data_IF_100676143576
#
_entry.id   IF_100676143576
#
_cell.length_a   1.000
_cell.length_b   1.000
_cell.length_c   1.000
_cell.angle_alpha   90.00
_cell.angle_beta   90.00
_cell.angle_gamma   90.00
#
_symmetry.space_group_name_H-M   'P 1'
#
loop_
_entity.id
_entity.type
_entity.pdbx_description
1 polymer ?
#
# COMPACT_ATOMS: atom_id res chain seq x y z
N UNK A 1 -33.78 -19.05 2.61
CA UNK A 1 -34.54 -18.17 1.86
C UNK A 1 -35.62 -17.50 2.76
N UNK A 2 -35.73 -16.03 2.92
CA UNK A 2 -36.10 -15.15 3.72
C UNK A 2 -35.61 -15.19 4.94
N UNK A 3 -35.11 -13.42 4.72
CA UNK A 3 -34.09 -12.65 5.64
C UNK A 3 -32.97 -11.79 5.10
N UNK A 4 -32.92 -11.60 3.70
CA UNK A 4 -31.74 -10.37 3.38
C UNK A 4 -32.42 -9.51 3.02
N UNK A 5 -33.40 -8.83 3.11
CA UNK A 5 -34.25 -7.82 2.21
C UNK A 5 -34.09 -6.42 3.33
N UNK A 6 -33.57 -6.45 3.93
CA UNK A 6 -33.20 -4.86 4.95
C UNK A 6 -32.60 -4.09 4.72
N UNK A 7 -31.21 -4.39 4.03
CA UNK A 7 -29.84 -3.11 4.05
C UNK A 7 -29.99 -2.46 2.75
N UNK A 8 -30.19 -3.03 1.74
CA UNK A 8 -30.15 -1.99 0.59
C UNK A 8 -31.35 -1.00 0.45
N UNK A 9 -32.41 -0.81 1.42
CA UNK A 9 -33.37 0.46 1.04
C UNK A 9 -32.47 1.46 1.90
N UNK A 10 -31.87 1.28 2.84
CA UNK A 10 -31.26 2.83 3.99
C UNK A 10 -30.16 3.39 3.14
N UNK A 11 -29.70 3.04 1.96
CA UNK A 11 -28.33 4.44 1.18
C UNK A 11 -29.36 4.92 0.50
N UNK A 12 -30.60 4.64 -0.41
CA UNK A 12 -31.65 5.37 -0.60
C UNK A 12 -32.18 6.16 -0.34
N UNK A 13 -32.43 6.34 1.14
CA UNK A 13 -33.31 7.27 2.10
C UNK A 13 -31.92 8.39 1.93
N UNK A 14 -31.06 8.17 2.37
CA UNK A 14 -29.98 9.62 2.65
C UNK A 14 -29.62 10.53 1.48
N UNK A 15 -30.41 9.91 0.46
CA UNK A 15 -29.93 11.06 -1.14
C UNK A 15 -30.94 11.63 -0.85
N UNK A 16 -32.20 12.24 -0.32
CA UNK A 16 -33.53 12.86 -0.40
C UNK A 16 -33.64 13.99 0.47
N UNK A 17 -32.49 14.15 1.18
CA UNK A 17 -32.60 15.45 2.19
C UNK A 17 -31.45 16.08 2.24
N UNK A 18 -30.85 16.14 1.13
CA UNK A 18 -29.68 17.32 1.21
C UNK A 18 -30.32 18.46 -0.19
N UNK A 19 -31.36 18.05 -0.02
CA UNK A 19 -32.10 19.60 -0.79
C UNK A 19 -32.92 21.03 0.27
N UNK A 20 -31.99 21.50 0.65
CA UNK A 20 -32.02 22.99 1.26
C UNK A 20 -31.16 23.45 1.92
N UNK A 21 -30.37 24.32 1.50
CA UNK A 21 -29.75 25.67 1.70
C UNK A 21 -29.46 26.72 0.69
N UNK A 22 -30.67 27.29 1.28
CA UNK A 22 -30.43 28.79 -0.05
C UNK A 22 -29.00 29.47 0.17
N UNK A 23 -29.24 30.33 -0.91
CA UNK A 23 -28.14 31.49 -1.17
C UNK A 23 -27.85 32.45 -0.43
N UNK A 24 -27.59 33.52 -0.62
CA UNK A 24 -27.81 35.20 -1.40
C UNK A 24 -27.11 35.27 -2.63
N UNK A 25 -27.66 35.57 -3.67
CA UNK A 25 -27.48 36.90 -4.24
C UNK A 25 -26.48 37.89 -4.33
N UNK A 26 -25.84 38.65 -4.30
CA UNK A 26 -26.09 40.12 -5.12
C UNK A 26 -25.01 40.29 -6.38
N UNK A 27 -25.54 40.75 -7.42
CA UNK A 27 -24.79 40.87 -8.31
C UNK A 27 -24.64 42.58 -8.78
N UNK A 28 -23.99 42.81 -9.57
CA UNK A 28 -23.96 44.05 -10.30
C UNK A 28 -22.77 43.95 -11.72
N UNK A 29 -23.45 44.02 -12.95
CA UNK A 29 -23.08 43.86 -14.08
C UNK A 29 -21.95 44.82 -14.72
N UNK A 30 -21.65 44.87 -15.78
CA UNK A 30 -21.50 45.19 -16.82
C UNK A 30 -20.65 45.08 -18.01
N UNK A 31 -20.86 44.79 -19.05
CA UNK A 31 -20.77 45.04 -20.85
C UNK A 31 -19.45 44.26 -21.51
N UNK A 32 -20.68 43.03 -22.31
CA UNK A 32 -20.28 42.68 -23.44
C UNK A 32 -18.81 43.30 -24.22
N UNK A 33 -17.97 42.34 -24.82
CA UNK A 33 -17.66 42.40 -26.61
C UNK A 33 -17.35 41.16 -27.11
N UNK A 34 -18.00 40.86 -27.96
CA UNK A 34 -17.69 39.56 -28.40
C UNK A 34 -16.59 39.30 -29.51
N UNK A 35 -15.24 38.87 -29.01
CA UNK A 35 -14.69 38.24 -30.25
C UNK A 35 -14.78 36.53 -30.03
N UNK A 36 -14.82 35.69 -31.41
CA UNK A 36 -14.56 34.44 -31.36
C UNK A 36 -13.13 34.02 -32.04
N UNK A 37 -12.81 33.66 -31.61
CA UNK A 37 -11.24 32.58 -31.57
C UNK A 37 -11.40 31.24 -31.17
N UNK A 38 -11.35 30.49 -32.19
CA UNK A 38 -11.29 28.38 -31.98
C UNK A 38 -10.62 28.19 -30.78
N UNK A 39 -10.53 27.55 -29.89
CA UNK A 39 -9.80 27.37 -29.05
C UNK A 39 -9.73 25.48 -29.00
N UNK A 40 -8.73 24.98 -29.51
CA UNK A 40 -8.47 23.60 -29.86
C UNK A 40 -8.69 22.81 -28.23
N UNK A 41 -9.11 21.67 -28.51
CA UNK A 41 -9.74 20.89 -27.94
C UNK A 41 -8.26 20.36 -26.53
N UNK A 42 -8.27 20.59 -25.73
CA UNK A 42 -7.43 20.25 -24.46
C UNK A 42 -7.93 18.79 -24.27
N UNK A 43 -6.87 18.40 -24.20
CA UNK A 43 -6.21 17.25 -24.44
C UNK A 43 -6.36 16.88 -22.37
N UNK A 44 -7.37 16.05 -21.78
CA UNK A 44 -6.88 16.04 -20.17
C UNK A 44 -6.20 15.08 -20.34
N UNK A 45 -4.64 15.45 -20.36
CA UNK A 45 -3.65 14.68 -19.48
C UNK A 45 -3.76 14.63 -18.41
N UNK A 46 -4.48 13.69 -18.08
CA UNK A 46 -4.02 12.92 -16.45
C UNK A 46 -2.79 13.82 -15.69
N UNK A 47 -2.76 14.50 -15.32
CA UNK A 47 -2.13 15.79 -14.49
C UNK A 47 -0.79 14.54 -13.62
N UNK A 48 0.78 14.37 -13.98
CA UNK A 48 1.32 14.22 -13.45
C UNK A 48 1.30 15.95 -12.59
N UNK A 49 1.04 15.66 -11.32
CA UNK A 49 0.93 16.99 -10.30
C UNK A 49 2.26 17.78 -9.80
N UNK A 50 3.63 17.05 -10.28
CA UNK A 50 4.91 17.52 -10.17
C UNK A 50 5.52 19.10 -10.69
N UNK A 51 4.89 19.77 -11.48
CA UNK A 51 5.18 21.13 -11.85
C UNK A 51 4.21 22.19 -11.63
N UNK A 52 3.14 22.03 -10.80
CA UNK A 52 2.17 23.05 -10.50
C UNK A 52 2.68 24.01 -9.15
N UNK A 53 3.43 24.35 -8.99
CA UNK A 53 4.71 24.99 -8.19
C UNK A 53 5.83 25.74 -8.18
N UNK A 54 5.96 27.01 -8.11
CA UNK A 54 7.11 27.70 -8.21
C UNK A 54 8.01 27.31 -7.32
N UNK A 55 7.80 27.37 -5.93
CA UNK A 55 8.62 27.64 -4.71
C UNK A 55 8.26 26.53 -4.01
N UNK A 56 6.80 26.77 -3.38
CA UNK A 56 6.77 25.46 -2.18
C UNK A 56 5.36 24.92 -2.75
N UNK A 57 5.15 23.29 -2.21
CA UNK A 57 3.95 22.92 -1.58
C UNK A 57 3.38 22.47 -1.00
N UNK A 58 2.37 22.37 0.17
CA UNK A 58 1.94 21.46 0.80
C UNK A 58 0.67 20.96 0.64
N UNK A 59 0.51 19.57 1.73
CA UNK A 59 -0.23 18.61 1.37
C UNK A 59 -0.27 17.72 2.18
N UNK A 60 -1.21 16.61 1.57
CA UNK A 60 -0.98 15.77 2.48
C UNK A 60 -1.95 14.22 1.69
N UNK A 61 -2.58 13.52 2.75
CA UNK A 61 -3.74 12.31 2.12
C UNK A 61 -4.27 11.92 3.47
N UNK A 62 -4.95 11.18 3.44
CA UNK A 62 -5.64 10.68 5.03
C UNK A 62 -7.31 9.47 4.61
N UNK A 63 -6.88 8.41 5.25
CA UNK A 63 -8.03 7.70 5.15
C UNK A 63 -8.43 7.40 6.70
N UNK A 64 -9.87 6.95 6.80
CA UNK A 64 -11.10 6.19 7.80
C UNK A 64 -11.65 5.54 7.45
N UNK A 65 -11.77 4.64 8.21
CA UNK A 65 -12.28 3.32 8.13
C UNK A 65 -13.04 3.09 8.79
N UNK A 66 -14.44 1.85 9.02
CA UNK A 66 -15.11 1.17 9.90
C UNK A 66 -15.12 -0.25 9.08
N UNK A 67 -15.24 -0.95 9.69
CA UNK A 67 -15.14 -2.83 9.21
C UNK A 67 -15.55 -4.08 10.14
N UNK A 68 -16.60 -4.42 9.42
CA UNK A 68 -17.59 -5.37 10.17
C UNK A 68 -17.26 -6.89 9.67
N UNK A 69 -16.82 -7.79 11.20
CA UNK A 69 -15.75 -8.88 10.31
C UNK A 69 -16.80 -9.83 11.03
N UNK A 70 -16.35 -11.24 10.51
CA UNK A 70 -17.42 -12.14 11.32
C UNK A 70 -16.16 -13.23 11.19
N UNK A 71 -14.66 -12.82 12.05
CA UNK A 71 -13.90 -13.48 12.31
C UNK A 71 -13.24 -12.96 13.73
N UNK A 72 -12.40 -13.91 14.25
CA UNK A 72 -11.69 -13.30 15.20
C UNK A 72 -10.40 -12.55 15.09
N UNK A 73 -9.35 -12.46 16.10
CA UNK A 73 -8.15 -11.74 15.99
C UNK A 73 -6.78 -12.25 15.06
N UNK A 74 -7.02 -13.97 15.91
CA UNK A 74 -5.49 -14.51 15.62
C UNK A 74 -5.99 -15.91 14.80
N UNK A 75 -5.91 -15.89 13.62
CA UNK A 75 -6.12 -17.08 12.52
C UNK A 75 -5.03 -17.75 13.20
N UNK A 76 -4.40 -18.39 14.13
CA UNK A 76 -2.95 -18.74 14.54
C UNK A 76 -3.08 -19.05 16.20
N UNK A 77 -4.37 -18.77 16.72
CA UNK A 77 -4.64 -19.73 18.11
C UNK A 77 -4.37 -20.47 18.50
N UNK A 78 -4.46 -21.75 17.69
CA UNK A 78 -4.25 -23.50 17.98
C UNK A 78 -4.92 -23.93 18.17
N UNK A 79 -5.94 -23.42 17.24
CA UNK A 79 -7.59 -24.93 17.32
C UNK A 79 -7.17 -24.74 15.57
N UNK A 80 -8.04 -26.23 14.82
CA UNK A 80 -7.86 -26.89 13.74
C UNK A 80 -8.54 -26.08 12.93
N UNK A 81 -9.40 -24.88 13.39
CA UNK A 81 -10.35 -24.51 12.21
C UNK A 81 -9.92 -23.41 11.74
N UNK A 82 -8.58 -22.83 12.17
CA UNK A 82 -7.95 -21.33 11.95
C UNK A 82 -8.29 -20.55 12.40
N UNK A 83 -8.89 -19.25 12.00
CA UNK A 83 -9.80 -18.33 13.05
C UNK A 83 -11.26 -18.33 13.32
N UNK A 84 -11.11 -18.09 14.51
CA UNK A 84 -12.43 -18.56 15.22
C UNK A 84 -13.63 -17.88 14.47
N UNK A 85 -14.71 -17.95 14.39
CA UNK A 85 -16.08 -17.38 14.07
C UNK A 85 -16.45 -16.17 15.08
N UNK A 86 -16.05 -15.50 15.00
CA UNK A 86 -16.52 -14.33 16.36
C UNK A 86 -17.14 -12.75 15.52
N UNK A 87 -17.77 -12.18 16.18
CA UNK A 87 -18.38 -11.07 14.97
C UNK A 87 -17.10 -10.08 16.10
N UNK A 88 -16.22 -8.97 14.95
CA UNK A 88 -15.77 -7.95 15.26
C UNK A 88 -16.15 -6.43 14.58
N UNK A 89 -15.73 -5.39 15.31
CA UNK A 89 -16.18 -4.61 14.03
C UNK A 89 -14.91 -3.65 15.10
N UNK A 90 -14.41 -3.06 13.92
CA UNK A 90 -13.40 -2.29 14.21
C UNK A 90 -13.52 -0.42 13.61
N UNK A 91 -12.98 0.46 13.89
CA UNK A 91 -12.72 1.87 13.52
C UNK A 91 -11.54 2.59 13.69
N UNK A 92 -10.92 2.92 12.76
CA UNK A 92 -9.73 3.21 12.54
C UNK A 92 -9.00 4.22 11.79
N UNK A 93 -8.37 5.49 12.23
CA UNK A 93 -7.53 6.08 10.99
C UNK A 93 -5.94 5.64 10.52
N UNK A 94 -6.57 5.06 9.54
CA UNK A 94 -5.05 3.85 8.94
C UNK A 94 -3.96 5.42 8.66
N UNK A 95 -4.01 6.00 8.25
CA UNK A 95 -3.20 7.38 8.05
C UNK A 95 -3.63 8.37 8.08
N UNK A 96 -3.04 9.48 8.54
CA UNK A 96 -3.04 10.88 8.02
C UNK A 96 -1.44 11.01 7.98
N UNK A 97 -1.75 11.86 6.70
CA UNK A 97 0.19 11.84 6.17
C UNK A 97 -0.22 13.68 5.53
N UNK A 98 1.19 14.30 6.00
CA UNK A 98 1.53 15.47 5.55
C UNK A 98 2.60 15.25 4.60
N UNK A 99 2.99 16.23 3.33
CA UNK A 99 3.50 15.99 2.80
C UNK A 99 3.75 18.10 2.65
N UNK A 100 5.36 18.06 2.11
CA UNK A 100 5.91 19.42 1.41
C UNK A 100 6.55 19.21 0.79
N UNK A 101 6.67 20.12 -0.29
CA UNK A 101 8.08 20.20 -1.14
C UNK A 101 8.46 21.54 -1.12
N UNK A 102 9.75 21.50 -0.98
CA UNK A 102 10.44 23.29 -1.39
C UNK A 102 11.26 23.07 -2.48
N UNK A 103 11.18 24.25 -3.67
CA UNK A 103 12.69 24.05 -4.41
C UNK A 103 13.57 25.23 -3.88
N UNK A 104 14.62 25.16 -3.61
CA UNK A 104 15.51 26.08 -3.41
C UNK A 104 16.20 26.41 -4.73
N UNK A 105 15.65 26.30 -5.59
CA UNK A 105 15.86 26.70 -6.68
C UNK A 105 15.66 25.76 -8.53
N UNK A 106 15.74 25.88 -9.48
CA UNK A 106 14.82 25.00 -10.33
C UNK A 106 15.76 23.53 -9.94
N UNK A 107 16.72 23.56 -9.33
CA UNK A 107 17.63 22.79 -9.45
C UNK A 107 18.13 21.34 -8.43
N UNK A 108 17.34 22.33 -7.15
CA UNK A 108 17.66 21.68 -5.63
C UNK A 108 16.45 21.55 -5.06
N UNK A 109 15.85 19.94 -4.79
CA UNK A 109 14.44 20.10 -3.99
C UNK A 109 14.10 19.54 -2.91
N UNK A 110 13.66 19.59 -1.91
CA UNK A 110 13.40 19.52 -0.38
C UNK A 110 11.91 18.64 -0.55
N UNK A 111 11.78 17.37 -0.44
CA UNK A 111 10.82 16.46 -0.36
C UNK A 111 10.79 16.30 1.39
N UNK A 112 9.80 16.26 2.29
CA UNK A 112 9.61 15.61 3.30
C UNK A 112 7.89 15.07 3.70
N UNK A 113 7.26 14.00 4.35
CA UNK A 113 6.08 13.25 4.23
C UNK A 113 6.57 12.97 5.86
N UNK A 114 5.59 13.08 6.63
CA UNK A 114 5.04 12.31 7.96
C UNK A 114 3.95 12.31 7.73
N UNK A 115 4.08 10.94 8.31
CA UNK A 115 2.83 9.58 8.64
C UNK A 115 2.51 9.69 10.12
N UNK A 116 1.00 9.84 10.50
CA UNK A 116 0.51 9.65 11.50
C UNK A 116 -0.49 8.09 11.35
N UNK A 117 -0.17 6.75 11.95
CA UNK A 117 -0.95 5.78 11.73
C UNK A 117 -1.55 5.64 12.83
N UNK A 118 -2.85 5.09 12.40
CA UNK A 118 -3.89 5.13 13.60
C UNK A 118 -3.82 5.59 14.80
N UNK A 119 -3.73 6.80 14.54
CA UNK A 119 -3.93 8.13 15.43
C UNK A 119 -2.74 8.36 16.38
N UNK A 120 -1.29 7.87 16.07
CA UNK A 120 0.22 8.40 16.72
C UNK A 120 0.25 8.32 17.64
N UNK A 121 -0.44 7.68 18.71
CA UNK A 121 -0.25 7.28 19.61
C UNK A 121 1.25 6.95 20.64
N UNK A 122 1.64 6.01 19.87
CA UNK A 122 3.06 5.88 19.71
C UNK A 122 3.36 4.74 20.79
N UNK A 123 2.09 4.50 22.12
CA UNK A 123 2.06 3.31 22.73
C UNK A 123 0.75 3.33 23.22
N UNK A 124 0.30 1.81 23.18
CA UNK A 124 -0.94 1.27 23.36
C UNK A 124 -0.63 0.17 24.34
N UNK A 125 -1.92 -0.16 24.88
CA UNK A 125 -2.13 -1.81 25.33
C UNK A 125 -2.67 -2.26 24.61
N UNK A 126 -1.86 -3.35 23.51
CA UNK A 126 -2.58 -4.09 22.32
C UNK A 126 -2.87 -4.79 23.38
N UNK A 127 -4.46 -5.93 22.73
CA UNK A 127 -4.29 -7.18 23.44
C UNK A 127 -3.18 -7.84 22.63
N UNK A 128 -2.51 -9.09 23.13
CA UNK A 128 -1.60 -9.87 22.44
C UNK A 128 -1.90 -10.58 21.35
N UNK A 129 -2.21 -11.01 20.12
CA UNK A 129 -2.99 -11.24 19.14
C UNK A 129 -2.28 -12.85 18.78
N UNK A 130 -1.65 -12.59 19.34
CA UNK A 130 0.10 -14.26 19.52
C UNK A 130 -0.81 -15.00 20.29
N UNK A 131 -0.48 -14.50 21.64
CA UNK A 131 -1.20 -15.55 22.99
C UNK A 131 -2.43 -15.08 23.63
N UNK A 132 -3.61 -15.71 22.80
CA UNK A 132 -4.82 -15.49 22.87
C UNK A 132 -5.68 -14.37 23.65
N UNK A 133 -5.21 -13.70 23.11
CA UNK A 133 -5.94 -12.21 23.48
C UNK A 133 -5.45 -11.89 25.08
N UNK A 134 -4.82 -11.97 26.11
CA UNK A 134 -4.94 -11.77 27.34
C UNK A 134 -3.92 -10.41 27.36
N UNK A 135 -4.01 -9.72 27.99
CA UNK A 135 -3.67 -8.14 28.60
C UNK A 135 -2.55 -8.45 28.75
N UNK A 136 -1.36 -7.90 28.35
CA UNK A 136 0.42 -7.59 28.36
C UNK A 136 0.38 -6.36 29.13
N UNK A 137 0.96 -6.43 30.29
CA UNK A 137 1.42 -4.86 31.19
C UNK A 137 2.46 -3.95 29.77
N UNK A 138 2.78 -4.76 29.25
CA UNK A 138 3.89 -4.02 27.67
C UNK A 138 3.54 -3.53 26.84
N UNK A 139 4.23 -2.36 26.96
CA UNK A 139 3.52 -0.90 26.24
C UNK A 139 4.16 -1.21 24.69
N UNK A 140 2.98 -1.97 23.69
CA UNK A 140 3.25 -2.05 22.06
C UNK A 140 2.68 -0.93 21.56
N UNK A 141 3.38 -0.43 20.51
CA UNK A 141 3.16 -0.03 19.42
C UNK A 141 2.24 0.50 18.85
N UNK A 142 1.03 1.28 19.52
CA UNK A 142 0.15 1.68 19.45
C UNK A 142 0.33 3.26 19.04
N UNK A 143 -0.03 2.62 17.53
CA UNK A 143 0.17 3.71 16.24
C UNK A 143 1.36 4.36 16.54
N UNK A 144 1.78 4.80 14.90
CA UNK A 144 3.72 5.16 14.77
C UNK A 144 2.91 6.98 14.15
N UNK A 145 4.17 7.69 15.06
CA UNK A 145 4.64 9.35 13.93
C UNK A 145 5.83 8.82 13.20
N UNK A 146 5.54 8.47 12.09
CA UNK A 146 6.94 8.47 11.35
C UNK A 146 7.59 9.61 10.37
N UNK A 147 8.42 9.56 9.92
CA UNK A 147 8.81 10.14 8.50
C UNK A 147 8.43 8.93 7.28
N UNK A 148 8.21 9.39 6.41
CA UNK A 148 8.24 8.35 5.29
C UNK A 148 8.88 8.54 3.91
N UNK A 149 9.14 10.04 4.63
CA UNK A 149 9.91 10.85 3.47
C UNK A 149 10.72 12.14 3.79
N UNK A 150 12.02 12.08 3.72
CA UNK A 150 12.71 13.02 4.12
C UNK A 150 13.78 13.23 3.01
N UNK A 151 14.24 13.64 2.10
CA UNK A 151 15.22 13.71 0.91
C UNK A 151 15.48 15.32 0.32
N UNK A 152 16.67 15.21 -0.14
CA UNK A 152 17.30 16.23 -0.85
C UNK A 152 17.46 15.80 -2.79
N UNK A 153 16.79 16.26 -3.91
CA UNK A 153 16.48 16.10 -5.16
C UNK A 153 17.20 17.14 -5.45
N UNK A 154 17.91 16.90 -6.35
CA UNK A 154 19.33 17.07 -7.71
C UNK A 154 18.33 16.80 -8.98
N UNK A 155 18.14 17.82 -9.64
CA UNK A 155 17.47 17.78 -11.59
C UNK A 155 18.52 18.62 -11.95
N UNK A 156 19.07 16.97 -12.82
CA UNK A 156 20.73 17.51 -13.75
C UNK A 156 19.85 17.46 -14.99
N UNK A 157 18.98 16.51 -15.33
CA UNK A 157 18.38 16.27 -16.76
C UNK A 157 17.51 15.25 -16.80
N UNK A 158 16.61 15.48 -17.45
CA UNK A 158 15.07 14.72 -17.70
C UNK A 158 15.54 12.74 -17.69
N UNK A 159 16.43 12.75 -18.01
CA UNK A 159 17.06 11.10 -18.15
C UNK A 159 18.14 10.54 -16.90
N UNK A 160 18.20 11.57 -16.30
CA UNK A 160 19.13 11.52 -15.08
C UNK A 160 19.54 12.68 -13.78
N UNK A 161 18.63 12.16 -13.09
CA UNK A 161 18.56 12.46 -11.50
C UNK A 161 18.93 11.60 -10.09
N UNK A 162 19.24 12.87 -9.56
CA UNK A 162 20.10 11.82 -8.16
C UNK A 162 18.81 12.41 -6.88
N UNK A 163 18.19 11.65 -5.78
CA UNK A 163 17.55 11.93 -4.49
C UNK A 163 18.47 11.08 -3.31
N UNK A 164 18.44 12.21 -2.79
CA UNK A 164 19.53 11.60 -1.44
C UNK A 164 18.77 11.60 0.01
N UNK A 165 18.17 10.46 0.67
CA UNK A 165 17.65 10.90 2.24
C UNK A 165 17.08 9.49 1.94
N UNK A 166 15.88 10.01 3.10
CA UNK A 166 14.63 8.90 3.44
C UNK A 166 14.10 9.22 2.68
N UNK A 167 13.47 7.83 1.62
CA UNK A 167 13.03 7.69 0.27
C UNK A 167 12.39 5.94 0.24
N UNK A 168 11.41 6.74 -0.74
CA UNK A 168 10.18 5.43 -1.04
C UNK A 168 11.30 4.42 -1.73
N UNK A 169 10.82 3.39 -1.47
CA UNK A 169 11.55 1.74 -1.93
C UNK A 169 10.27 1.28 -3.09
N UNK A 170 10.23 1.37 -4.66
CA UNK A 170 9.01 1.53 -5.55
C UNK A 170 8.96 -0.19 -5.77
N UNK A 171 9.35 -1.02 -4.53
CA UNK A 171 9.03 -2.55 -4.96
C UNK A 171 7.67 -3.07 -4.75
N UNK A 172 7.13 -3.23 -6.19
CA UNK A 172 5.58 -3.98 -6.00
C UNK A 172 4.89 -2.78 -6.53
N UNK A 173 3.32 -2.62 -6.59
CA UNK A 173 2.33 -1.88 -7.51
C UNK A 173 2.51 -1.05 -5.93
N UNK A 174 1.70 -1.10 -5.04
CA UNK A 174 1.30 -0.50 -3.83
C UNK A 174 2.21 0.32 -2.96
N UNK A 175 3.48 0.12 -3.14
CA UNK A 175 4.47 0.63 -2.76
C UNK A 175 4.71 1.94 -3.51
N UNK A 176 5.01 1.78 -4.74
CA UNK A 176 5.54 2.69 -5.65
C UNK A 176 4.21 3.80 -5.96
N UNK A 177 2.42 3.44 -5.98
CA UNK A 177 0.98 4.07 -5.69
C UNK A 177 0.33 3.88 -4.02
N UNK A 178 0.77 4.68 -3.43
CA UNK A 178 0.42 3.66 -2.01
C UNK A 178 -0.75 4.52 -1.35
N UNK A 179 -0.68 5.59 -1.62
CA UNK A 179 -2.11 7.02 -1.68
C UNK A 179 -3.39 6.35 -1.46
N UNK A 180 -4.22 6.72 -0.96
CA UNK A 180 -5.55 5.87 -0.47
C UNK A 180 -6.32 5.90 -2.08
N UNK A 181 -6.12 7.09 -2.76
CA UNK A 181 -6.78 7.09 -4.16
C UNK A 181 -6.68 5.89 -5.25
N UNK A 182 -5.12 5.55 -5.27
CA UNK A 182 -4.70 4.86 -6.00
C UNK A 182 -4.82 3.31 -6.14
N UNK A 183 -5.74 2.26 -5.42
CA UNK A 183 -6.29 1.38 -5.27
C UNK A 183 -7.77 1.50 -4.95
N UNK A 184 -8.87 0.40 -5.25
CA UNK A 184 -10.19 0.45 -4.98
C UNK A 184 -10.59 0.36 -3.70
N UNK A 185 -9.93 -0.89 -2.92
CA UNK A 185 -10.22 -1.11 -1.62
C UNK A 185 -10.14 0.01 -0.49
N UNK A 186 -10.80 -0.15 0.78
CA UNK A 186 -10.93 0.63 1.51
C UNK A 186 -9.27 0.08 2.36
N UNK A 187 -8.82 -0.70 2.22
CA UNK A 187 -7.21 -0.98 2.91
C UNK A 187 -6.52 -0.95 1.14
N UNK A 188 -4.97 -1.46 1.69
CA UNK A 188 -4.18 -1.07 0.28
C UNK A 188 -4.31 -2.87 0.12
N UNK A 189 -3.79 -3.33 -0.75
CA UNK A 189 -4.36 -4.97 -1.54
C UNK A 189 -2.97 -5.87 -0.58
N UNK A 190 -4.01 -6.37 0.10
CA UNK A 190 -3.67 -7.61 1.49
C UNK A 190 -1.85 -8.07 0.87
N UNK A 191 -2.26 -8.39 -0.63
CA UNK A 191 -1.23 -10.20 -0.94
C UNK A 191 0.04 -9.29 -1.33
N UNK A 192 0.25 -8.28 -1.15
CA UNK A 192 1.74 -6.92 -1.20
C UNK A 192 2.00 -6.90 0.13
N UNK A 193 0.87 -6.07 0.92
CA UNK A 193 1.21 -5.60 2.05
C UNK A 193 1.30 -6.97 3.16
N UNK A 194 1.08 -7.96 2.91
CA UNK A 194 1.75 -9.18 4.02
C UNK A 194 3.08 -9.81 3.64
N UNK A 195 3.46 -9.40 2.23
CA UNK A 195 4.66 -9.95 2.29
C UNK A 195 6.34 -8.90 2.26
N UNK A 196 5.62 -7.68 1.66
CA UNK A 196 6.76 -6.64 1.12
C UNK A 196 6.66 -5.41 2.78
N UNK A 197 7.29 -4.82 2.97
CA UNK A 197 6.45 -3.76 3.92
C UNK A 197 6.25 -2.48 3.18
N UNK A 198 5.15 -2.23 4.42
CA UNK A 198 4.11 -1.15 3.43
C UNK A 198 4.43 0.17 3.63
N UNK A 199 3.86 0.70 2.49
CA UNK A 199 5.16 2.46 2.10
C UNK A 199 6.87 2.37 2.53
N UNK A 200 7.27 1.08 2.11
CA UNK A 200 8.70 0.71 2.11
C UNK A 200 9.17 1.93 1.78
N UNK A 201 9.81 2.97 2.75
CA UNK A 201 10.92 3.69 2.96
C UNK A 201 12.31 3.35 3.72
N UNK A 202 13.05 3.63 2.86
CA UNK A 202 14.59 3.36 3.58
C UNK A 202 15.47 4.65 3.57
N UNK A 203 16.52 4.84 4.15
CA UNK A 203 17.61 5.95 4.32
C UNK A 203 18.74 5.02 2.88
N UNK A 204 18.60 6.27 1.90
CA UNK A 204 19.68 5.77 0.67
C UNK A 204 19.81 6.97 -0.47
N UNK A 205 20.38 6.32 -1.29
CA UNK A 205 20.87 6.79 -3.29
C UNK A 205 19.79 6.44 -3.56
N UNK A 206 19.29 7.26 -4.77
CA UNK A 206 18.32 7.24 -6.05
C UNK A 206 18.58 7.77 -6.92
N UNK A 207 19.04 7.12 -7.94
CA UNK A 207 19.11 7.36 -9.35
C UNK A 207 17.80 7.36 -10.36
N UNK A 208 17.06 8.02 -10.97
CA UNK A 208 15.77 7.85 -11.46
C UNK A 208 15.81 9.07 -13.10
N UNK A 209 15.33 8.95 -13.86
CA UNK A 209 14.90 9.75 -14.75
C UNK A 209 14.34 8.64 -16.17
N UNK A 210 14.08 9.62 -17.06
CA UNK A 210 13.22 8.99 -18.22
C UNK A 210 13.50 9.19 -19.64
N UNK A 211 13.29 8.38 -20.04
CA UNK A 211 14.13 7.81 -21.91
C UNK A 211 13.09 7.56 -22.81
N UNK A 212 13.53 7.55 -23.83
CA UNK A 212 12.61 7.25 -25.19
C UNK A 212 11.32 8.34 -25.36
N UNK A 213 10.73 8.05 -26.38
CA UNK A 213 9.91 8.76 -26.63
C UNK A 213 8.61 7.71 -27.31
N UNK A 214 7.13 8.95 -28.29
CA UNK A 214 6.21 8.22 -28.40
C UNK A 214 6.00 6.91 -27.38
N UNK A 215 5.72 5.85 -28.30
CA UNK A 215 5.52 4.60 -28.41
C UNK A 215 6.80 3.48 -27.21
N UNK A 216 7.70 4.36 -27.41
CA UNK A 216 8.84 3.67 -26.75
C UNK A 216 9.14 4.78 -25.46
N UNK A 217 8.66 4.96 -24.27
CA UNK A 217 8.61 5.91 -23.03
C UNK A 217 8.73 5.04 -22.04
N UNK A 218 9.67 5.49 -21.65
CA UNK A 218 10.12 4.47 -20.25
C UNK A 218 10.73 5.35 -18.72
N UNK A 219 10.33 5.03 -17.67
CA UNK A 219 10.94 5.58 -16.32
C UNK A 219 11.86 4.42 -16.23
N UNK A 220 12.71 5.13 -15.25
CA UNK A 220 13.52 4.27 -14.09
C UNK A 220 14.00 4.79 -12.90
N UNK A 221 14.03 4.13 -12.21
CA UNK A 221 14.50 4.41 -10.43
C UNK A 221 15.81 2.63 -10.05
N UNK A 222 16.83 3.14 -9.87
CA UNK A 222 18.08 2.57 -9.31
C UNK A 222 18.19 3.31 -7.91
N UNK A 223 18.56 2.21 -6.90
CA UNK A 223 18.59 2.45 -5.10
C UNK A 223 19.75 1.75 -4.99
N UNK A 224 20.25 2.21 -3.93
CA UNK A 224 21.44 1.89 -3.14
C UNK A 224 20.37 2.37 -1.26
N UNK A 225 20.04 1.57 -0.57
CA UNK A 225 19.55 1.72 0.65
C UNK A 225 20.01 0.76 1.85
N UNK A 226 19.58 1.59 3.18
CA UNK A 226 20.43 0.75 4.40
C UNK A 226 19.67 -1.02 3.79
N UNK A 227 18.79 -1.35 3.62
CA UNK A 227 18.25 -2.63 3.38
C UNK A 227 17.60 -3.42 4.44
N UNK A 228 16.92 -4.41 4.94
CA UNK A 228 16.09 -4.89 5.91
C UNK A 228 16.97 -5.49 6.10
N UNK A 229 16.55 -5.87 7.45
CA UNK A 229 16.94 -6.71 8.55
C UNK A 229 16.23 -8.00 9.27
N UNK A 230 16.95 -8.64 9.06
CA UNK A 230 16.68 -10.31 9.39
C UNK A 230 16.22 -10.66 10.60
N UNK A 231 15.71 -9.56 11.88
CA UNK A 231 15.68 -9.54 12.58
C UNK A 231 13.49 -9.96 12.25
N UNK A 232 13.35 -9.06 11.86
CA UNK A 232 12.08 -8.83 11.50
C UNK A 232 11.35 -9.66 9.98
N UNK A 233 11.77 -10.86 10.29
CA UNK A 233 11.31 -11.61 9.31
C UNK A 233 10.78 -13.09 9.78
N UNK A 234 9.64 -13.48 9.67
CA UNK A 234 8.85 -14.53 10.16
C UNK A 234 8.36 -15.15 9.23
N UNK A 235 7.43 -16.09 9.67
CA UNK A 235 6.36 -16.89 9.38
C UNK A 235 5.16 -16.27 8.62
N UNK A 236 4.83 -15.52 9.21
CA UNK A 236 3.10 -15.49 8.68
C UNK A 236 3.65 -13.55 8.02
N UNK A 237 4.86 -13.07 7.85
CA UNK A 237 4.51 -11.43 7.05
C UNK A 237 5.63 -11.80 6.26
N UNK A 238 6.77 -13.07 6.31
CA UNK A 238 8.11 -13.33 5.60
C UNK A 238 9.20 -11.91 5.37
N UNK A 239 9.19 -10.92 5.12
CA UNK A 239 10.05 -9.85 5.53
C UNK A 239 9.15 -8.59 5.53
N UNK A 240 7.91 -8.38 5.40
CA UNK A 240 6.93 -7.50 5.63
C UNK A 240 7.56 -6.55 6.45
N UNK A 241 7.73 -7.42 8.21
CA UNK A 241 8.41 -6.27 9.49
C UNK A 241 9.92 -6.34 9.27
N UNK A 242 10.68 -6.49 8.24
CA UNK A 242 12.27 -6.50 8.28
C UNK A 242 12.51 -5.19 8.12
N UNK A 243 11.99 -3.72 7.77
CA UNK A 243 12.31 -2.73 7.28
C UNK A 243 12.82 -2.40 8.69
N UNK A 244 13.72 -1.18 8.73
CA UNK A 244 14.54 -0.75 9.71
C UNK A 244 13.89 0.41 10.19
N UNK A 245 14.43 0.80 11.36
CA UNK A 245 13.63 2.33 12.00
C UNK A 245 13.04 2.22 13.27
N UNK A 246 13.60 0.77 14.13
CA UNK A 246 12.78 1.15 15.64
C UNK A 246 14.04 1.43 16.28
N UNK A 247 15.15 1.88 15.86
CA UNK A 247 16.37 1.83 16.66
C UNK A 247 16.60 3.10 16.03
N UNK A 248 17.69 4.20 17.07
CA UNK A 248 18.20 5.33 16.77
C UNK A 248 19.18 5.40 14.99
N UNK A 249 19.69 4.06 14.37
CA UNK A 249 20.54 4.61 13.60
C UNK A 249 19.69 3.11 12.71
N UNK A 250 19.81 3.09 11.35
CA UNK A 250 19.64 1.93 10.03
C UNK A 250 20.77 0.86 9.81
N UNK A 251 21.29 0.18 10.30
CA UNK A 251 22.38 -1.27 10.42
C UNK A 251 22.33 -0.68 8.55
N UNK A 252 23.78 -0.91 7.73
CA UNK A 252 24.02 -0.62 6.83
C UNK A 252 25.20 -1.60 5.96
N UNK A 253 25.44 -2.65 6.81
CA UNK A 253 26.27 -3.64 6.46
C UNK A 253 26.25 -4.43 5.74
N UNK A 254 25.15 -4.33 5.21
CA UNK A 254 24.98 -5.10 3.24
C UNK A 254 23.36 -4.29 3.14
N UNK A 255 23.87 -3.26 2.12
CA UNK A 255 22.93 -2.59 1.22
C UNK A 255 22.10 -3.12 0.46
N UNK A 256 20.68 -2.92 0.55
CA UNK A 256 20.06 -3.07 -0.15
C UNK A 256 19.78 -2.82 -1.71
N UNK A 257 19.87 -3.12 -2.80
CA UNK A 257 19.84 -2.47 -3.85
C UNK A 257 18.82 -2.91 -4.81
N UNK A 258 18.08 -1.78 -5.42
CA UNK A 258 16.79 -1.48 -6.04
C UNK A 258 16.56 -0.94 -7.80
N UNK A 259 15.90 -1.60 -8.23
CA UNK A 259 15.80 -1.11 -9.61
C UNK A 259 14.39 -1.65 -9.89
N UNK A 260 13.91 -0.50 -10.47
CA UNK A 260 12.21 -0.37 -11.36
C UNK A 260 12.46 0.30 -12.91
N UNK A 261 11.40 -0.22 -13.65
CA UNK A 261 11.13 0.07 -14.89
C UNK A 261 9.94 0.20 -15.33
N UNK A 262 9.20 1.52 -16.01
CA UNK A 262 8.03 1.32 -16.64
C UNK A 262 7.81 1.83 -17.70
N UNK A 263 7.36 1.08 -18.11
CA UNK A 263 6.91 1.53 -19.96
C UNK A 263 5.48 2.33 -19.47
N UNK A 264 5.58 3.33 -20.48
CA UNK A 264 4.40 4.28 -20.30
C UNK A 264 4.41 4.95 -21.78
N UNK A 265 4.28 4.16 -23.05
CA UNK A 265 4.28 4.21 -24.12
C UNK A 265 2.70 4.45 -24.74
N UNK A 266 2.01 3.82 -24.08
CA UNK A 266 0.71 3.44 -24.31
C UNK A 266 -0.34 4.45 -23.44
N UNK A 267 -0.97 5.62 -24.46
CA UNK A 267 -1.89 6.04 -23.20
C UNK A 267 -2.73 5.78 -22.26
N UNK A 268 -2.58 6.11 -20.88
CA UNK A 268 -3.20 5.44 -20.27
C UNK A 268 -2.91 3.97 -19.29
N UNK A 269 -2.05 3.05 -20.04
CA UNK A 269 -1.32 2.01 -19.73
C UNK A 269 0.53 2.73 -19.40
N UNK A 270 0.62 1.83 -17.82
CA UNK A 270 1.71 1.81 -17.09
C UNK A 270 1.77 0.30 -17.24
N UNK A 271 3.22 -0.02 -17.46
CA UNK A 271 3.68 -1.22 -16.83
C UNK A 271 4.78 -1.64 -16.35
N UNK A 272 5.13 -2.20 -15.17
CA UNK A 272 6.13 -1.93 -14.20
C UNK A 272 7.17 -3.34 -14.07
N UNK A 273 8.16 -3.14 -14.13
CA UNK A 273 9.25 -4.30 -12.94
C UNK A 273 9.40 -3.79 -12.30
N UNK A 274 10.42 -4.50 -10.99
CA UNK A 274 10.75 -4.09 -9.88
C UNK A 274 11.75 -4.94 -9.72
N UNK A 275 12.76 -4.87 -9.34
CA UNK A 275 13.76 -6.15 -8.32
C UNK A 275 14.57 -5.66 -6.56
N UNK A 276 14.62 -6.25 -5.98
CA UNK A 276 14.73 -5.89 -4.89
C UNK A 276 16.10 -6.60 -4.39
N UNK A 277 17.54 -6.82 -4.45
CA UNK A 277 18.53 -7.63 -3.71
C UNK A 277 19.44 -6.97 -2.32
N UNK A 278 19.39 -7.96 -1.37
CA UNK A 278 20.25 -7.55 -0.34
C UNK A 278 21.46 -8.86 -0.21
N UNK A 279 22.68 -8.92 -0.50
CA UNK A 279 23.25 -9.96 -0.59
C UNK A 279 23.33 -10.67 1.06
N UNK A 280 23.11 -9.87 2.22
CA UNK A 280 23.57 -10.81 3.53
C UNK A 280 22.71 -9.36 4.26
N UNK A 281 20.97 -9.73 4.16
CA UNK A 281 20.21 -9.30 5.51
C UNK A 281 20.34 -9.59 7.27
N UNK A 282 21.45 -10.55 7.38
CA UNK A 282 21.55 -10.98 8.68
C UNK A 282 22.63 -10.44 9.43
N UNK A 283 23.30 -9.41 8.37
CA UNK A 283 24.56 -8.59 8.66
C UNK A 283 24.00 -6.95 8.94
N UNK A 284 23.11 -6.78 9.08
CA UNK A 284 21.87 -5.81 9.12
C UNK A 284 21.21 -5.97 10.54
N UNK A 285 21.69 -7.07 11.28
CA UNK A 285 21.11 -6.88 12.69
C UNK A 285 21.41 -6.42 13.36
N UNK A 286 19.93 -6.25 14.63
CA UNK A 286 20.55 -5.19 15.61
C UNK A 286 21.93 -5.52 16.75
N UNK A 287 22.12 -6.91 16.77
CA UNK A 287 23.02 -7.73 17.34
C UNK A 287 24.06 -8.69 16.14
N UNK A 288 24.51 -8.51 15.53
CA UNK A 288 25.35 -8.75 14.41
C UNK A 288 25.93 -10.53 14.84
N UNK A 289 25.97 -11.05 15.85
CA UNK A 289 26.53 -12.19 16.44
C UNK A 289 25.30 -13.10 16.19
N UNK A 290 24.27 -12.35 16.63
CA UNK A 290 22.79 -13.04 16.13
C UNK A 290 22.86 -14.46 15.03
N UNK A 291 23.56 -13.59 13.93
CA UNK A 291 23.28 -14.19 12.51
C UNK A 291 24.66 -15.08 12.27
N UNK A 292 25.45 -14.57 12.63
CA UNK A 292 27.25 -14.83 12.51
C UNK A 292 27.35 -16.58 12.01
N UNK A 293 26.66 -17.68 12.59
CA UNK A 293 26.96 -18.89 12.14
C UNK A 293 25.86 -19.31 11.20
N UNK A 294 24.66 -18.69 10.48
CA UNK A 294 24.33 -18.76 9.34
C UNK A 294 24.79 -18.86 8.33
N UNK A 295 25.79 -18.11 7.85
CA UNK A 295 26.18 -17.52 6.53
C UNK A 295 25.26 -16.37 6.30
N UNK A 296 25.98 -16.70 4.76
CA UNK A 296 24.75 -14.82 4.07
C UNK A 296 23.27 -15.26 3.94
N UNK A 297 22.64 -14.63 4.15
CA UNK A 297 21.39 -14.34 4.17
C UNK A 297 20.69 -13.83 2.90
N UNK A 298 20.74 -13.91 1.44
CA UNK A 298 20.57 -13.19 0.91
C UNK A 298 19.18 -12.74 -0.01
N UNK A 299 18.58 -11.80 0.28
CA UNK A 299 16.79 -11.37 -0.11
C UNK A 299 16.85 -11.02 -1.79
N UNK A 300 15.77 -11.71 -2.43
CA UNK A 300 15.63 -11.72 -3.97
C UNK A 300 14.34 -11.40 -3.61
N UNK A 301 13.40 -10.13 -4.40
CA UNK A 301 12.28 -9.93 -4.41
C UNK A 301 11.55 -9.15 -6.18
N UNK A 302 11.08 -10.11 -7.01
CA UNK A 302 10.79 -9.66 -8.42
C UNK A 302 9.53 -9.15 -8.11
N UNK A 303 9.33 -8.14 -9.07
CA UNK A 303 7.40 -7.73 -9.09
C UNK A 303 7.68 -7.46 -10.39
N UNK A 304 6.23 -7.62 -10.69
CA UNK A 304 5.60 -7.13 -12.25
C UNK A 304 4.57 -6.31 -11.90
N UNK A 305 4.36 -5.82 -12.55
CA UNK A 305 3.03 -4.44 -12.48
C UNK A 305 1.88 -4.36 -13.65
N UNK A 306 0.75 -4.05 -13.14
CA UNK A 306 0.29 -3.29 -14.93
C UNK A 306 -0.68 -2.07 -14.41
N UNK A 307 -0.82 -1.49 -15.07
CA UNK A 307 -2.27 -0.53 -14.71
C UNK A 307 -2.83 -0.19 -16.17
N UNK A 308 -3.61 0.21 -16.52
CA UNK A 308 -4.72 0.86 -17.70
C UNK A 308 -5.71 1.31 -17.07
N UNK A 309 -5.77 2.88 -17.05
CA UNK A 309 -6.62 3.96 -16.76
C UNK A 309 -7.35 4.86 -18.17
N UNK A 310 -8.61 4.46 -18.47
CA UNK A 310 -8.98 5.60 -19.40
C UNK A 310 -10.70 6.05 -18.68
N UNK A 311 -11.11 6.67 -19.48
CA UNK A 311 -12.44 7.72 -19.13
C UNK A 311 -13.69 6.73 -18.11
N UNK A 312 -13.45 5.02 -19.03
CA UNK A 312 -14.68 4.08 -18.92
C UNK A 312 -14.12 2.85 -17.37
N UNK A 313 -12.76 3.21 -17.99
CA UNK A 313 -12.01 1.86 -17.26
C UNK A 313 -10.86 2.51 -16.43
N UNK A 314 -11.06 1.56 -15.07
CA UNK A 314 -9.41 1.29 -14.57
C UNK A 314 -9.43 -0.15 -13.97
N UNK A 315 -8.19 -0.70 -14.64
CA UNK A 315 -7.69 -2.32 -14.23
C UNK A 315 -5.93 -2.24 -13.96
N UNK A 316 -6.06 -2.94 -12.65
CA UNK A 316 -4.45 -3.04 -12.19
C UNK A 316 -4.44 -4.46 -11.88
N UNK A 317 -3.24 -5.13 -11.73
CA UNK A 317 -2.47 -6.02 -11.81
C UNK A 317 -1.35 -5.90 -11.69
N UNK A 318 -0.85 -7.19 -10.38
CA UNK A 318 0.67 -7.08 -9.70
C UNK A 318 0.83 -8.45 -9.06
N UNK A 319 2.15 -8.23 -9.26
CA UNK A 319 2.67 -10.10 -8.89
C UNK A 319 4.09 -9.81 -8.03
N UNK A 320 4.03 -10.63 -7.03
CA UNK A 320 5.42 -10.72 -6.12
C UNK A 320 6.21 -12.27 -6.03
N UNK A 321 7.75 -12.58 -6.49
CA UNK A 321 8.12 -13.18 -6.19
C UNK A 321 9.13 -13.09 -5.02
N UNK A 322 9.44 -13.97 -3.95
CA UNK A 322 10.23 -13.70 -3.36
C UNK A 322 11.00 -14.49 -2.95
N UNK A 323 12.67 -14.53 -3.11
CA UNK A 323 13.51 -16.14 -2.64
C UNK A 323 14.31 -15.43 -1.35
N UNK A 324 14.42 -16.24 -0.24
CA UNK A 324 15.08 -16.14 0.78
C UNK A 324 16.15 -16.97 1.06
N UNK A 325 17.53 -16.82 1.06
CA UNK A 325 18.64 -18.08 0.89
C UNK A 325 19.29 -17.91 2.78
N UNK A 326 19.32 -19.50 3.02
CA UNK A 326 19.28 -19.82 4.58
C UNK A 326 18.04 -20.02 5.43
N UNK A 327 16.96 -19.97 4.54
CA UNK A 327 15.96 -20.17 5.74
C UNK A 327 15.52 -20.45 6.76
N UNK A 328 16.44 -21.72 6.49
CA UNK A 328 16.16 -22.98 7.95
C UNK A 328 16.70 -22.25 8.87
N UNK A 329 18.03 -21.77 8.28
CA UNK A 329 19.55 -21.43 9.50
C UNK A 329 18.50 -20.10 10.14
N UNK A 330 18.26 -18.87 9.48
CA UNK A 330 17.83 -17.92 9.81
C UNK A 330 16.15 -18.58 10.79
N UNK A 331 15.72 -19.46 10.70
CA UNK A 331 14.73 -19.73 11.52
C UNK A 331 14.76 -19.74 12.94
N UNK A 332 15.92 -20.97 12.56
CA UNK A 332 16.55 -21.55 13.97
C UNK A 332 17.41 -20.25 14.76
N UNK A 333 17.99 -19.12 14.09
CA UNK A 333 18.44 -18.50 14.56
C UNK A 333 17.32 -17.35 15.48
N UNK A 334 16.25 -16.92 14.74
CA UNK A 334 14.83 -16.25 14.85
C UNK A 334 14.39 -16.75 16.71
N UNK A 335 13.88 -18.44 15.95
CA UNK A 335 13.40 -18.61 17.69
C UNK A 335 14.56 -18.32 19.25
N UNK A 336 15.47 -17.90 18.37
CA UNK A 336 16.80 -17.88 19.66
C UNK A 336 16.76 -16.25 20.40
N UNK A 337 15.82 -15.49 19.56
CA UNK A 337 16.02 -14.14 19.77
C UNK A 337 15.38 -13.78 21.64
N UNK A 338 15.92 -12.59 22.02
CA UNK A 338 15.41 -12.75 23.63
C UNK A 338 13.23 -12.68 23.20
N UNK A 339 12.95 -12.77 24.83
CA UNK A 339 11.40 -12.64 24.83
C UNK A 339 11.06 -10.57 24.76
N UNK A 340 12.08 -10.30 25.34
CA UNK A 340 11.92 -8.78 25.18
C UNK A 340 12.48 -8.25 23.60
N UNK A 341 12.85 -8.79 22.76
CA UNK A 341 12.66 -8.41 21.28
C UNK A 341 11.41 -7.61 21.00
N UNK A 342 11.80 -6.55 20.21
CA UNK A 342 10.49 -6.34 19.96
C UNK A 342 10.13 -6.70 17.98
N UNK A 343 10.71 -8.27 17.52
CA UNK A 343 10.38 -8.75 16.57
C UNK A 343 9.83 -10.26 16.99
N UNK A 344 8.75 -10.40 15.78
CA UNK A 344 8.18 -11.49 16.16
C UNK A 344 9.45 -13.01 15.85
N UNK A 345 9.17 -13.83 16.80
CA UNK A 345 10.12 -15.61 16.93
C UNK A 345 9.50 -16.61 16.03
N UNK A 346 8.06 -15.78 15.40
CA UNK A 346 7.41 -17.04 14.25
C UNK A 346 7.77 -17.50 13.74
N UNK A 347 8.21 -19.03 13.62
CA UNK A 347 9.01 -19.62 12.28
C UNK A 347 8.20 -21.09 12.23
N UNK A 348 8.32 -21.97 11.05
CA UNK A 348 9.81 -21.74 10.17
C UNK A 348 9.59 -20.32 8.84
N UNK A 349 10.17 -19.86 9.13
CA UNK A 349 10.30 -18.32 7.84
C UNK A 349 10.68 -19.50 6.20
N UNK A 350 10.01 -19.12 5.65
CA UNK A 350 10.25 -19.42 3.93
C UNK A 350 11.26 -19.06 2.76
N UNK A 351 11.49 -20.46 2.75
CA UNK A 351 12.65 -19.55 1.37
C UNK A 351 11.92 -18.78 -0.34
N UNK A 352 10.76 -19.19 -0.20
CA UNK A 352 9.75 -18.67 -1.20
C UNK A 352 8.32 -18.36 -0.86
N UNK A 353 7.54 -17.27 -1.92
CA UNK A 353 6.92 -16.45 -1.40
C UNK A 353 6.08 -16.20 -2.82
N UNK A 354 4.65 -16.14 -2.65
CA UNK A 354 3.92 -15.13 -4.00
C UNK A 354 3.19 -14.63 -3.28
N UNK A 355 2.71 -13.38 -3.95
CA UNK A 355 1.60 -12.61 -4.18
C UNK A 355 0.68 -12.57 -5.67
N UNK A 356 -0.20 -12.41 -6.69
CA UNK A 356 -0.52 -11.88 -7.45
C UNK A 356 -1.77 -11.51 -7.28
N UNK A 357 -2.37 -10.57 -8.16
CA UNK A 357 -3.76 -9.89 -7.53
C UNK A 357 -4.11 -9.42 -9.15
N UNK A 358 -5.20 -9.28 -9.35
CA UNK A 358 -5.73 -8.51 -10.65
C UNK A 358 -7.21 -7.67 -10.40
N UNK A 359 -7.61 -6.66 -10.52
CA UNK A 359 -8.99 -5.76 -9.77
C UNK A 359 -8.99 -5.14 -11.26
N UNK A 360 -10.69 -4.37 -11.49
CA UNK A 360 -11.16 -3.94 -12.59
C UNK A 360 -12.25 -3.23 -11.71
N UNK A 361 -12.16 -1.56 -12.05
CA UNK A 361 -13.40 -0.25 -11.60
C UNK A 361 -13.89 -0.10 -13.05
N UNK A 362 -15.17 0.53 -13.39
CA UNK A 362 -15.71 0.60 -14.03
C UNK A 362 -16.69 2.27 -14.01
N UNK A 363 -16.52 3.45 -14.46
CA UNK A 363 -16.92 4.45 -14.16
C UNK A 363 -18.35 5.02 -14.60
N UNK A 364 -19.15 4.41 -13.98
CA UNK A 364 -20.67 4.53 -14.26
C UNK A 364 -20.81 6.13 -15.12
N UNK A 365 -20.37 6.78 -14.45
CA UNK A 365 -20.85 8.78 -14.96
C UNK A 365 -20.11 8.35 -16.48
N UNK A 366 -19.30 8.10 -16.77
CA UNK A 366 -19.00 7.96 -18.34
C UNK A 366 -19.60 7.36 -19.20
N UNK A 367 -20.74 6.53 -18.95
CA UNK A 367 -21.86 6.03 -19.99
C UNK A 367 -22.88 7.10 -20.06
N UNK A 368 -22.96 8.29 -19.68
CA UNK A 368 -24.22 8.73 -19.31
C UNK A 368 -23.44 10.31 -20.01
N UNK A 369 -23.10 10.55 -20.98
CA UNK A 369 -22.66 11.52 -21.89
C UNK A 369 -22.21 13.17 -21.20
N UNK A 370 -21.22 12.89 -19.98
CA UNK A 370 -20.93 13.88 -19.63
C UNK A 370 -22.23 14.28 -18.68
N UNK A 371 -22.98 14.16 -18.16
CA UNK A 371 -24.22 14.79 -17.21
C UNK A 371 -23.55 14.86 -16.27
N UNK A 372 -23.41 16.10 -15.51
CA UNK A 372 -22.54 16.43 -14.48
C UNK A 372 -23.14 16.06 -12.92
N UNK A 373 -24.79 15.50 -13.15
CA UNK A 373 -25.80 15.21 -12.13
C UNK A 373 -25.86 14.06 -12.41
N UNK A 374 -24.85 12.89 -12.58
CA UNK A 374 -24.61 11.46 -12.70
C UNK A 374 -23.02 11.52 -11.72
N UNK A 375 -23.26 11.16 -10.38
CA UNK A 375 -21.99 10.76 -10.03
C UNK A 375 -20.79 9.93 -10.37
N UNK A 376 -20.06 10.27 -9.96
CA UNK A 376 -18.77 9.65 -10.27
C UNK A 376 -18.54 8.09 -9.34
N UNK A 377 -19.09 7.07 -9.61
CA UNK A 377 -19.23 6.08 -9.27
C UNK A 377 -18.11 4.74 -9.91
N UNK A 378 -17.53 4.13 -9.30
CA UNK A 378 -16.85 2.87 -9.61
C UNK A 378 -17.33 1.70 -8.98
N UNK A 379 -17.84 1.10 -9.45
CA UNK A 379 -17.91 -0.81 -8.89
C UNK A 379 -16.75 -1.07 -9.30
N UNK A 380 -16.45 -2.14 -8.35
CA UNK A 380 -14.98 -2.70 -9.30
C UNK A 380 -15.07 -4.07 -8.51
N UNK A 381 -14.26 -5.07 -8.68
CA UNK A 381 -13.97 -6.29 -8.29
C UNK A 381 -12.43 -6.51 -8.24
N UNK A 382 -11.72 -7.48 -7.37
CA UNK A 382 -10.74 -7.27 -7.24
C UNK A 382 -10.20 -9.12 -6.99
N UNK A 383 -9.55 -9.78 -6.95
CA UNK A 383 -8.96 -11.23 -7.11
C UNK A 383 -7.47 -10.82 -6.22
N UNK A 384 -6.81 -11.84 -5.29
CA UNK A 384 -5.97 -11.66 -4.41
C UNK A 384 -5.90 -12.83 -4.30
N UNK A 385 -4.15 -13.50 -4.50
CA UNK A 385 -3.80 -14.66 -3.95
C UNK A 385 -2.79 -14.19 -3.35
N UNK A 386 -2.15 -14.84 -2.14
CA UNK A 386 -0.83 -14.81 -1.34
C UNK A 386 -0.51 -15.56 -0.48
N UNK A 387 0.75 -15.87 -0.43
CA UNK A 387 1.35 -17.19 0.14
C UNK A 387 2.81 -16.85 0.74
N UNK A 388 2.69 -16.36 2.16
CA UNK A 388 4.34 -16.03 2.77
C UNK A 388 4.94 -17.10 2.97
N UNK A 389 4.62 -18.10 2.89
CA UNK A 389 4.30 -19.95 3.15
C UNK A 389 4.77 -21.08 2.12
N UNK A 390 5.14 -20.34 0.83
CA UNK A 390 4.80 -20.82 -0.68
C UNK A 390 5.80 -22.30 -0.63
N UNK A 391 7.05 -22.12 -0.52
CA UNK A 391 8.10 -23.18 0.11
C UNK A 391 9.23 -23.00 0.99
N UNK A 392 9.41 -23.88 1.92
CA UNK A 392 10.12 -23.96 2.96
C UNK A 392 11.62 -24.35 2.16
N UNK A 393 12.56 -24.59 2.86
CA UNK A 393 14.13 -25.06 3.01
C UNK A 393 14.33 -25.71 4.02
N UNK A 394 14.77 -27.38 3.49
CA UNK A 394 14.99 -28.67 3.88
C UNK A 394 13.87 -29.55 4.30
N UNK A 395 13.57 -29.13 5.71
CA UNK A 395 12.45 -30.13 5.80
C UNK A 395 11.59 -29.33 7.03
N UNK A 396 11.32 -27.74 6.14
CA UNK A 396 10.54 -27.14 7.09
C UNK A 396 8.80 -27.60 6.49
N UNK A 397 8.32 -27.54 7.50
CA UNK A 397 6.94 -27.61 7.23
C UNK A 397 5.91 -26.37 6.79
N UNK A 398 5.72 -26.07 5.95
CA UNK A 398 4.47 -24.51 5.94
C UNK A 398 3.33 -24.33 6.32
N UNK A 399 3.27 -23.32 6.82
CA UNK A 399 1.84 -23.49 7.39
C UNK A 399 0.83 -22.88 6.54
N UNK A 400 -0.12 -23.95 6.28
CA UNK A 400 -1.01 -23.45 5.48
C UNK A 400 -2.04 -22.50 5.94
N UNK A 401 -2.30 -21.91 7.00
CA UNK A 401 -2.86 -21.06 7.25
C UNK A 401 -2.57 -19.54 6.42
N UNK A 402 -1.35 -19.27 5.89
CA UNK A 402 -0.80 -18.19 5.80
C UNK A 402 -0.94 -18.63 4.06
N UNK A 403 -1.59 -19.48 3.51
CA UNK A 403 -1.83 -19.71 1.95
C UNK A 403 -3.74 -18.80 1.63
N UNK A 404 -3.51 -17.73 1.43
CA UNK A 404 -5.14 -17.02 1.31
C UNK A 404 -5.63 -16.80 -0.21
N UNK A 405 -6.35 -17.26 -0.47
CA UNK A 405 -7.68 -16.59 -1.91
C UNK A 405 -8.49 -15.74 -1.53
N UNK A 406 -8.70 -15.01 -2.12
CA UNK A 406 -9.46 -12.96 -1.99
C UNK A 406 -10.22 -12.82 -2.70
N UNK A 407 -11.36 -12.49 -2.27
CA UNK A 407 -12.66 -11.71 -3.09
C UNK A 407 -12.62 -10.61 -2.24
N UNK A 408 -12.52 -9.22 -2.99
CA UNK A 408 -13.30 -7.91 -2.79
C UNK A 408 -14.06 -7.48 -3.95
N UNK A 409 -15.41 -6.67 -3.39
CA UNK A 409 -16.05 -6.58 -4.59
C UNK A 409 -16.48 -5.15 -3.98
N UNK A 410 -16.74 -4.29 -4.16
CA UNK A 410 -16.91 -2.79 -3.72
C UNK A 410 -17.68 -1.37 -5.28
N UNK A 411 -17.56 -0.62 -4.01
CA UNK A 411 -18.21 0.77 -4.94
C UNK A 411 -17.27 2.16 -4.65
N UNK A 412 -16.56 2.29 -5.37
CA UNK A 412 -15.71 4.13 -4.98
C UNK A 412 -16.65 4.92 -5.62
N UNK A 413 -17.26 6.24 -4.57
CA UNK A 413 -18.11 6.89 -5.05
C UNK A 413 -17.23 7.94 -4.60
N UNK A 414 -16.84 9.20 -5.98
CA UNK A 414 -16.00 10.49 -5.75
C UNK A 414 -17.12 11.43 -5.47
N UNK A 415 -17.00 11.73 -4.39
CA UNK A 415 -17.57 13.26 -3.87
C UNK A 415 -17.17 14.25 -4.45
N UNK A 416 -15.70 14.36 -4.61
CA UNK A 416 -14.71 15.30 -5.41
C UNK A 416 -13.71 14.32 -5.84
N UNK A 417 -13.08 15.31 -6.88
CA UNK A 417 -11.77 14.53 -7.38
C UNK A 417 -10.70 13.61 -6.91
N UNK A 418 -10.92 14.70 -5.35
CA UNK A 418 -9.56 14.00 -4.51
C UNK A 418 -10.34 13.55 -3.42
N UNK A 419 -11.43 13.54 -3.49
CA UNK A 419 -12.10 12.70 -1.72
C UNK A 419 -13.35 11.79 -2.59
N UNK A 420 -12.96 10.62 -1.63
CA UNK A 420 -13.31 9.50 -2.19
C UNK A 420 -14.17 8.55 -1.30
N UNK A 421 -15.25 8.02 -1.15
CA UNK A 421 -16.59 7.41 -0.43
C UNK A 421 -16.38 5.87 -0.76
N UNK A 422 -16.03 5.35 -0.08
CA UNK A 422 -15.40 3.56 -0.39
C UNK A 422 -16.60 2.51 0.25
N UNK A 423 -16.90 1.80 -0.81
CA UNK A 423 -17.08 0.35 0.40
C UNK A 423 -17.25 -0.87 -0.12
N UNK A 424 -16.64 -1.85 0.36
CA UNK A 424 -16.58 -3.16 -0.35
C UNK A 424 -16.59 -4.06 1.07
N UNK A 425 -16.65 -5.43 0.41
CA UNK A 425 -17.00 -6.32 0.97
C UNK A 425 -15.87 -7.42 0.32
N UNK A 426 -15.44 -7.90 1.22
CA UNK A 426 -13.88 -9.19 0.91
C UNK A 426 -14.28 -10.32 1.67
N UNK A 427 -14.14 -11.69 0.87
CA UNK A 427 -13.97 -13.06 1.65
C UNK A 427 -12.77 -13.55 1.11
N UNK A 428 -11.55 -13.47 2.38
CA UNK A 428 -10.81 -14.70 2.48
C UNK A 428 -11.35 -16.14 2.44
N UNK A 429 -10.22 -17.18 1.65
CA UNK A 429 -10.36 -18.48 1.58
C UNK A 429 -9.25 -19.06 2.46
N UNK A 430 -9.11 -19.79 2.94
CA UNK A 430 -7.66 -19.84 3.69
C UNK A 430 -7.39 -21.22 3.53
N UNK A 431 -6.12 -21.82 3.46
CA UNK A 431 -5.43 -22.79 3.12
C UNK A 431 -5.55 -23.35 1.86
N UNK A 432 -5.89 -22.58 0.72
CA UNK A 432 -6.46 -22.74 -0.65
C UNK A 432 -5.49 -22.14 -1.71
N UNK A 433 -5.35 -22.18 -3.15
CA UNK A 433 -5.07 -21.63 -4.29
C UNK A 433 -6.26 -21.43 -5.09
N UNK A 434 -7.08 -22.17 -4.54
CA UNK A 434 -8.02 -22.32 -5.96
C UNK A 434 -9.09 -20.70 -5.60
N UNK A 435 -9.15 -19.90 -7.03
CA UNK A 435 -9.83 -19.11 -7.19
C UNK A 435 -11.21 -18.63 -6.83
N UNK A 436 -11.76 -20.00 -6.85
CA UNK A 436 -12.72 -20.26 -6.47
C UNK A 436 -13.05 -21.53 -5.74
N UNK A 437 -13.42 -21.25 -4.31
CA UNK A 437 -13.16 -22.38 -3.27
C UNK A 437 -13.04 -22.30 -1.86
N UNK A 438 -13.39 -23.68 -1.35
CA UNK A 438 -12.86 -23.03 0.19
C UNK A 438 -11.82 -24.27 0.54
N UNK A 439 -11.21 -23.79 2.11
CA UNK A 439 -9.69 -25.14 2.21
C UNK A 439 -10.57 -25.56 3.68
N UNK A 440 -9.74 -26.04 4.04
CA UNK A 440 -10.03 -26.56 5.31
C UNK A 440 -10.54 -25.49 6.38
N UNK A 441 -10.17 -24.40 6.86
CA UNK A 441 -10.02 -23.55 7.88
C UNK A 441 -11.45 -22.28 7.35
N UNK A 442 -11.68 -22.28 8.48
CA UNK A 442 -12.93 -21.25 8.36
C UNK A 442 -12.16 -19.66 7.49
N UNK A 443 -13.41 -19.54 6.75
CA UNK A 443 -12.90 -18.51 6.10
C UNK A 443 -13.40 -16.64 6.55
N UNK A 444 -12.53 -15.93 6.23
CA UNK A 444 -12.71 -14.15 7.20
C UNK A 444 -13.27 -13.59 6.33
N UNK A 445 -14.52 -13.12 6.63
CA UNK A 445 -15.39 -12.31 5.97
C UNK A 445 -15.16 -10.62 6.67
N UNK A 446 -15.23 -9.73 5.75
CA UNK A 446 -15.42 -8.25 6.06
C UNK A 446 -16.18 -7.52 5.22
N UNK A 447 -17.05 -6.82 5.85
CA UNK A 447 -17.64 -5.41 5.13
C UNK A 447 -17.03 -3.71 6.00
N UNK A 448 -16.38 -3.19 5.14
CA UNK A 448 -15.98 -2.06 5.18
C UNK A 448 -16.52 -0.87 4.73
N UNK A 449 -16.28 0.23 5.39
CA UNK A 449 -16.66 1.48 4.98
C UNK A 449 -15.76 2.00 5.12
N UNK A 450 -15.19 3.48 4.38
CA UNK A 450 -14.38 4.66 4.56
C UNK A 450 -14.23 5.37 3.77
N UNK A 451 -13.64 6.18 4.03
CA UNK A 451 -13.67 7.82 3.24
C UNK A 451 -11.84 8.27 3.36
N UNK A 452 -11.42 8.49 2.14
CA UNK A 452 -10.28 8.64 1.71
C UNK A 452 -10.18 9.98 1.03
N UNK A 453 -8.84 11.22 1.47
CA UNK A 453 -8.18 12.23 0.52
C UNK A 453 -7.39 12.26 0.36
N UNK A 454 -6.72 12.94 -1.18
CA UNK A 454 -5.16 13.38 -0.89
C UNK A 454 -5.37 14.56 -1.64
N UNK A 455 -4.29 15.71 -1.43
CA UNK A 455 -4.24 16.81 -2.25
C UNK A 455 -3.26 17.82 -1.76
N UNK A 456 -2.73 18.51 -2.86
CA UNK A 456 -1.98 19.89 -2.01
C UNK A 456 -2.98 21.14 -2.21
N UNK A 457 -2.80 21.40 -1.24
CA UNK A 457 -3.79 22.39 -0.19
C UNK A 457 -3.41 23.85 -0.19
N UNK A 458 -1.81 24.12 -0.61
CA UNK A 458 -1.22 24.75 -0.96
C UNK A 458 -0.07 24.94 -1.87
N UNK A 459 -0.13 25.62 -2.58
CA UNK A 459 0.91 25.90 -3.92
C UNK A 459 1.45 27.72 -3.82
N UNK A 460 2.58 27.68 -3.94
CA UNK A 460 3.01 29.40 -4.57
C UNK A 460 4.38 29.20 -5.92
#
# INVERSE_FOLDING_TARGET
MRKLTGLFVLCFLLSANALQAAEPEKVTSAAESTEISTDKEKKEKVANDGDNYKKFRFGGYGEMVASFKDYGINRFYGAPEGNPDKHRNTISIPRFVLALDYKFNSKWILGAEIEFESGGTGTAYELENTENGEYETEVEKGGEVAIEQFHITRLIVPQFNIRAGHIIVPVGLTNAHHEPINFFGTYRPEGETTILPSTWHENGLEFFGSFGKGYASFDYQAMIVAGLNANGFDRNTWIASGKQGIFEEDNFTSPGYVARLDYKGVPGLRIGASFYYCADAGSNSDKADTYSSTGKIPVRIYTADAQYRNKYVVARANMVYGNLGNSAKLSEANTKLSNKSPYSRITPIAKNVVSYAAEAGLNISAFFKGNRKVPVIYPFARYEYYNPQEKGEASQIMEKRCQVSMWTAGLNWYALPNLVVKADYTTRQIGTNKVFGTGKYNSENEFSIGIAYIGWFVKK
#
